data_IF_610101209744
#
_entry.id   IF_610101209744
#
_cell.length_a   1.000
_cell.length_b   1.000
_cell.length_c   1.000
_cell.angle_alpha   90.00
_cell.angle_beta   90.00
_cell.angle_gamma   90.00
#
_symmetry.space_group_name_H-M   'P 1'
#
loop_
_entity.id
_entity.type
_entity.pdbx_description
1 polymer ?
#
# COMPACT_ATOMS: atom_id res chain seq x y z
N UNK A 1 -14.00 -42.64 -0.54
CA UNK A 1 -12.94 -41.93 -0.20
C UNK A 1 -13.74 -40.36 -0.05
N UNK A 2 -14.47 -39.92 1.11
CA UNK A 2 -15.11 -38.94 1.01
C UNK A 2 -13.99 -37.75 1.98
N UNK A 3 -13.17 -37.12 0.95
CA UNK A 3 -12.60 -36.17 1.42
C UNK A 3 -12.79 -34.57 2.64
N UNK A 4 -13.28 -34.88 3.64
CA UNK A 4 -13.61 -34.13 4.59
C UNK A 4 -13.04 -32.98 4.90
N UNK A 5 -12.50 -32.20 4.02
CA UNK A 5 -11.73 -30.78 4.33
C UNK A 5 -12.74 -29.72 5.02
N UNK A 6 -12.77 -30.31 6.32
CA UNK A 6 -13.12 -28.98 7.13
C UNK A 6 -12.19 -28.01 7.12
N UNK A 7 -12.21 -26.51 6.35
CA UNK A 7 -12.01 -25.25 6.41
C UNK A 7 -11.50 -25.33 7.29
N UNK A 8 -10.47 -25.06 8.28
CA UNK A 8 -11.12 -24.30 9.63
C UNK A 8 -10.94 -22.74 9.27
N UNK A 9 -11.84 -22.60 10.52
CA UNK A 9 -12.29 -20.56 9.97
C UNK A 9 -11.17 -20.04 11.01
N UNK A 10 -10.40 -19.41 9.32
CA UNK A 10 -9.54 -18.25 10.17
C UNK A 10 -9.79 -16.85 10.82
N UNK A 11 -9.28 -16.10 11.93
CA UNK A 11 -9.39 -15.05 11.79
C UNK A 11 -9.05 -13.96 11.07
N UNK A 12 -9.73 -12.93 10.41
CA UNK A 12 -9.55 -12.26 9.12
C UNK A 12 -8.29 -11.54 10.02
N UNK A 13 -7.32 -11.27 9.43
CA UNK A 13 -6.10 -10.41 9.30
C UNK A 13 -6.05 -8.71 8.67
N UNK A 14 -7.20 -8.97 7.52
CA UNK A 14 -6.53 -7.89 6.81
C UNK A 14 -6.58 -8.79 5.22
N UNK A 15 -5.90 -7.83 4.50
CA UNK A 15 -5.82 -7.65 2.93
C UNK A 15 -4.99 -9.43 2.43
N UNK A 16 -3.89 -9.09 3.56
CA UNK A 16 -3.32 -10.66 3.26
C UNK A 16 -3.50 -11.78 3.16
N UNK A 17 -5.15 -11.82 3.91
CA UNK A 17 -5.71 -13.00 4.01
C UNK A 17 -6.81 -12.75 3.28
N UNK A 18 -7.29 -12.29 2.86
CA UNK A 18 -9.15 -11.63 2.47
C UNK A 18 -9.61 -12.89 1.97
N UNK A 19 -8.92 -13.26 0.78
CA UNK A 19 -9.28 -14.43 -0.13
C UNK A 19 -9.71 -15.82 0.35
N UNK A 20 -8.17 -15.53 1.22
CA UNK A 20 -8.50 -16.96 2.14
C UNK A 20 -9.55 -17.17 3.24
N UNK A 21 -9.64 -16.54 3.85
CA UNK A 21 -10.90 -16.00 4.84
C UNK A 21 -12.16 -16.04 4.01
N UNK A 22 -12.37 -15.14 3.49
CA UNK A 22 -13.94 -15.50 1.84
C UNK A 22 -14.04 -16.79 1.66
N UNK A 23 -13.17 -17.18 1.27
CA UNK A 23 -13.13 -18.78 0.99
C UNK A 23 -13.57 -19.69 1.74
N UNK A 24 -12.86 -20.12 2.87
CA UNK A 24 -12.88 -20.41 4.55
C UNK A 24 -14.34 -20.62 4.87
N UNK A 25 -14.88 -18.84 5.12
CA UNK A 25 -16.23 -18.88 5.41
C UNK A 25 -17.53 -19.59 4.46
N UNK A 26 -17.19 -18.91 3.16
CA UNK A 26 -17.88 -19.78 2.38
C UNK A 26 -18.32 -21.52 2.39
N UNK A 27 -17.19 -21.87 2.15
CA UNK A 27 -16.68 -23.61 2.34
C UNK A 27 -17.44 -23.83 3.87
N UNK A 28 -17.07 -23.05 5.05
CA UNK A 28 -17.91 -23.26 6.37
C UNK A 28 -19.22 -23.26 6.30
N UNK A 29 -19.92 -22.14 5.56
CA UNK A 29 -21.42 -21.76 5.44
C UNK A 29 -22.28 -23.02 4.66
N UNK A 30 -21.27 -22.86 3.27
CA UNK A 30 -22.13 -24.19 2.81
C UNK A 30 -22.15 -25.40 3.11
N UNK A 31 -21.67 -26.12 4.29
CA UNK A 31 -21.32 -27.43 5.02
C UNK A 31 -22.92 -26.69 5.97
N UNK A 32 -23.16 -25.96 6.40
CA UNK A 32 -24.13 -25.54 7.08
C UNK A 32 -25.76 -25.00 6.36
N UNK A 33 -25.50 -25.49 4.95
CA UNK A 33 -26.44 -25.03 3.44
C UNK A 33 -26.74 -23.58 4.34
N UNK A 34 -26.00 -22.76 4.61
CA UNK A 34 -26.22 -21.16 4.79
C UNK A 34 -25.29 -20.20 3.85
N UNK A 35 -24.48 -20.48 3.39
CA UNK A 35 -23.30 -19.67 2.29
C UNK A 35 -24.49 -18.99 1.53
N UNK A 36 -25.85 -19.38 0.92
CA UNK A 36 -26.66 -18.06 0.13
C UNK A 36 -26.58 -16.84 0.56
N UNK A 37 -26.85 -16.61 2.15
CA UNK A 37 -27.11 -15.69 2.81
C UNK A 37 -25.84 -14.29 2.67
N UNK A 38 -24.68 -14.92 2.35
CA UNK A 38 -23.67 -13.55 2.04
C UNK A 38 -23.26 -13.85 0.44
N UNK A 39 -23.82 -14.63 -0.41
CA UNK A 39 -23.58 -14.49 -1.76
C UNK A 39 -24.93 -14.25 -2.46
N UNK A 40 -26.40 -14.03 -2.02
CA UNK A 40 -27.15 -12.98 -2.98
C UNK A 40 -28.20 -13.02 -1.42
N UNK A 41 -29.08 -11.42 -2.11
CA UNK A 41 -29.60 -11.06 -1.29
C UNK A 41 -30.98 -12.06 -1.03
N UNK A 42 -31.39 -12.29 0.16
CA UNK A 42 -32.55 -13.35 0.38
C UNK A 42 -33.56 -12.45 1.12
N UNK A 43 -34.53 -11.92 0.49
CA UNK A 43 -35.82 -11.27 1.23
C UNK A 43 -36.30 -12.51 2.58
N UNK A 44 -37.34 -11.66 3.60
CA UNK A 44 -37.66 -12.30 4.57
C UNK A 44 -38.80 -13.08 3.18
N UNK A 45 -39.35 -14.65 4.29
CA UNK A 45 -39.92 -15.15 3.61
C UNK A 45 -41.46 -14.93 4.51
N UNK A 46 -43.03 -15.12 3.84
CA UNK A 46 -43.81 -14.95 4.20
C UNK A 46 -44.22 -16.02 4.83
N UNK A 47 -43.44 -17.04 4.89
CA UNK A 47 -43.64 -18.38 5.61
C UNK A 47 -42.27 -19.05 6.39
N UNK A 48 -41.80 -19.37 7.41
CA UNK A 48 -40.79 -19.66 8.54
C UNK A 48 -40.30 -18.53 8.48
N UNK A 49 -40.31 -17.33 9.05
CA UNK A 49 -39.97 -16.31 9.28
C UNK A 49 -39.00 -16.35 10.60
N UNK A 50 -39.44 -17.37 11.42
CA UNK A 50 -38.33 -17.26 12.80
C UNK A 50 -37.08 -18.37 11.91
N UNK A 51 -37.07 -19.41 11.47
CA UNK A 51 -35.85 -19.96 10.70
C UNK A 51 -35.17 -18.46 9.82
N UNK A 52 -36.02 -17.96 9.23
CA UNK A 52 -34.70 -17.13 8.62
C UNK A 52 -34.70 -16.25 9.39
N UNK A 53 -34.84 -15.56 10.35
CA UNK A 53 -34.06 -14.88 11.35
C UNK A 53 -32.89 -15.91 12.20
N UNK A 54 -32.97 -17.14 12.33
CA UNK A 54 -32.47 -17.85 13.05
C UNK A 54 -31.65 -18.16 12.15
N UNK A 55 -31.47 -17.99 10.69
CA UNK A 55 -30.43 -18.95 9.82
C UNK A 55 -29.20 -17.50 9.88
N UNK A 56 -29.86 -15.89 9.83
CA UNK A 56 -29.68 -14.58 9.67
C UNK A 56 -28.29 -14.96 10.92
N UNK A 57 -29.12 -14.64 11.58
CA UNK A 57 -28.15 -14.30 13.18
C UNK A 57 -27.03 -16.16 13.21
N UNK A 58 -27.16 -16.99 12.96
CA UNK A 58 -26.40 -17.94 12.59
C UNK A 58 -25.05 -17.56 11.88
N UNK A 59 -25.24 -16.79 10.69
CA UNK A 59 -24.81 -16.87 9.42
C UNK A 59 -24.01 -15.08 10.56
N UNK A 60 -24.58 -14.40 11.06
CA UNK A 60 -23.93 -13.01 11.51
C UNK A 60 -22.96 -13.72 12.76
N UNK A 61 -23.40 -14.88 13.31
CA UNK A 61 -22.25 -15.11 14.39
C UNK A 61 -20.97 -15.84 14.24
N UNK A 62 -21.25 -16.86 13.03
CA UNK A 62 -20.21 -16.85 12.35
C UNK A 62 -19.22 -15.78 11.93
N UNK A 63 -20.01 -14.82 11.24
CA UNK A 63 -18.96 -13.63 10.87
C UNK A 63 -17.95 -13.31 11.59
N UNK A 64 -18.97 -12.70 13.04
CA UNK A 64 -18.57 -11.85 14.11
C UNK A 64 -17.10 -13.09 14.68
N UNK A 65 -17.66 -13.94 14.62
CA UNK A 65 -16.47 -15.00 15.48
C UNK A 65 -14.73 -14.59 14.91
N UNK A 66 -14.78 -14.34 13.03
CA UNK A 66 -13.62 -13.79 12.74
C UNK A 66 -13.27 -12.76 12.81
N UNK A 67 -14.25 -11.70 12.62
CA UNK A 67 -13.39 -10.28 12.74
C UNK A 67 -13.12 -9.79 14.09
N UNK A 68 -13.10 -10.61 15.36
CA UNK A 68 -12.31 -10.31 16.38
C UNK A 68 -11.21 -9.33 16.43
N UNK A 69 -10.96 -8.92 16.09
CA UNK A 69 -9.17 -7.87 16.11
C UNK A 69 -9.90 -6.31 15.98
N UNK A 70 -9.20 -5.67 16.60
CA UNK A 70 -9.86 -4.40 16.93
C UNK A 70 -9.56 -3.35 15.91
N UNK A 71 -8.28 -4.06 15.20
CA UNK A 71 -8.10 -3.11 13.77
C UNK A 71 -9.11 -3.19 12.75
N UNK A 72 -9.84 -4.71 12.45
CA UNK A 72 -10.60 -4.55 11.38
C UNK A 72 -11.99 -3.76 11.91
N UNK A 73 -12.05 -3.92 13.23
CA UNK A 73 -13.25 -3.34 14.01
C UNK A 73 -12.89 -1.91 13.80
N UNK A 74 -12.22 -1.57 13.81
CA UNK A 74 -11.72 0.41 13.21
C UNK A 74 -11.84 0.48 12.37
N UNK A 75 -11.59 -0.56 11.14
CA UNK A 75 -11.51 -0.32 9.89
C UNK A 75 -13.06 -0.03 9.16
N UNK A 76 -14.19 -1.32 9.65
CA UNK A 76 -15.40 -1.21 9.73
C UNK A 76 -16.37 -0.05 10.00
N UNK A 77 -15.55 0.36 11.34
CA UNK A 77 -16.39 1.70 12.09
C UNK A 77 -15.83 2.86 11.25
N UNK A 78 -14.60 3.41 10.56
CA UNK A 78 -14.64 4.28 9.78
C UNK A 78 -15.42 4.10 8.31
N UNK A 79 -15.41 2.61 8.15
CA UNK A 79 -16.33 2.66 6.65
C UNK A 79 -17.88 2.64 7.12
N UNK A 80 -18.30 2.99 7.79
CA UNK A 80 -19.56 3.32 8.41
C UNK A 80 -20.53 1.93 8.75
N UNK A 81 -19.56 1.12 9.23
CA UNK A 81 -20.50 0.00 9.89
C UNK A 81 -21.69 0.38 10.72
N UNK A 82 -22.92 -0.29 10.43
CA UNK A 82 -23.84 0.13 11.19
C UNK A 82 -24.17 -1.54 11.62
N UNK A 83 -23.79 -1.33 13.32
CA UNK A 83 -23.79 -2.57 14.26
C UNK A 83 -25.21 -3.47 14.46
N UNK A 84 -26.18 -2.49 13.88
CA UNK A 84 -27.45 -3.18 14.36
C UNK A 84 -28.22 -3.62 13.18
N UNK A 85 -27.50 -3.74 11.94
CA UNK A 85 -27.89 -4.01 10.85
C UNK A 85 -27.32 -5.74 10.97
N UNK A 86 -28.59 -6.50 10.54
CA UNK A 86 -28.68 -8.14 10.84
C UNK A 86 -28.80 -9.09 9.52
N UNK A 87 -28.11 -8.20 8.52
CA UNK A 87 -28.19 -8.85 7.21
C UNK A 87 -26.57 -9.42 6.81
N UNK A 88 -26.32 -10.36 6.97
CA UNK A 88 -25.02 -11.21 6.77
C UNK A 88 -24.56 -10.36 5.21
N UNK A 89 -24.96 -10.47 4.56
CA UNK A 89 -24.49 -9.78 3.44
C UNK A 89 -23.65 -8.82 3.24
N UNK A 90 -24.42 -8.19 3.78
CA UNK A 90 -23.96 -6.42 3.89
C UNK A 90 -23.18 -6.41 4.45
N UNK A 91 -22.77 -7.05 5.82
CA UNK A 91 -21.39 -7.34 6.66
C UNK A 91 -20.90 -7.98 5.61
N UNK A 92 -20.60 -8.89 4.75
CA UNK A 92 -19.72 -9.56 4.63
C UNK A 92 -19.09 -8.51 3.36
N UNK A 93 -20.13 -8.00 2.42
CA UNK A 93 -19.60 -7.35 1.76
C UNK A 93 -18.68 -5.72 1.84
N UNK A 94 -19.22 -5.03 2.87
CA UNK A 94 -18.87 -4.06 3.94
C UNK A 94 -17.07 -4.71 4.37
N UNK A 95 -17.12 -5.64 4.87
CA UNK A 95 -15.86 -6.91 5.29
C UNK A 95 -14.59 -5.93 3.99
N UNK A 96 -15.26 -6.79 2.91
CA UNK A 96 -14.48 -6.77 1.90
C UNK A 96 -14.03 -5.67 0.90
N UNK A 97 -15.58 -4.60 0.87
CA UNK A 97 -14.96 -3.35 0.25
C UNK A 97 -13.79 -2.48 1.14
N UNK A 98 -14.31 -2.46 2.84
CA UNK A 98 -13.44 -1.26 3.23
C UNK A 98 -11.78 -2.09 3.81
N UNK A 99 -11.59 -3.13 3.47
CA UNK A 99 -10.50 -3.92 3.96
C UNK A 99 -9.79 -3.70 2.85
N UNK A 100 -10.64 -3.85 1.38
CA UNK A 100 -9.67 -3.57 -0.25
C UNK A 100 -9.41 -1.92 -0.02
N UNK A 101 -10.59 -0.99 0.21
CA UNK A 101 -10.09 0.40 0.06
C UNK A 101 -9.05 1.15 0.74
N UNK A 102 -9.36 0.46 2.22
CA UNK A 102 -7.52 0.81 2.85
C UNK A 102 -6.45 0.66 1.83
N UNK A 103 -6.42 -0.81 1.56
CA UNK A 103 -5.31 -1.07 0.66
C UNK A 103 -5.03 -0.42 0.00
N UNK A 104 -5.90 -0.17 -0.89
CA UNK A 104 -5.59 0.96 -2.68
C UNK A 104 -5.35 2.35 -1.91
N UNK A 105 -5.88 2.78 -0.80
CA UNK A 105 -5.63 4.03 -0.49
C UNK A 105 -4.19 4.21 -0.24
N UNK A 106 -3.76 3.02 1.07
CA UNK A 106 -2.09 3.25 1.33
C UNK A 106 -1.24 2.68 -0.13
N UNK A 107 -1.91 1.86 -1.06
CA UNK A 107 -0.94 1.84 -2.36
C UNK A 107 -0.63 3.02 -2.87
N UNK A 108 -1.99 3.76 -2.75
CA UNK A 108 -2.01 5.18 -3.33
C UNK A 108 -1.37 6.02 -2.54
N UNK A 109 -1.02 6.18 -1.35
CA UNK A 109 -0.16 6.85 -0.86
C UNK A 109 1.19 6.49 -0.93
N UNK A 110 1.64 5.57 -0.93
CA UNK A 110 3.26 5.13 -1.45
C UNK A 110 3.26 5.83 -2.85
N UNK A 111 2.78 5.34 -4.02
CA UNK A 111 2.52 6.01 -5.10
C UNK A 111 2.61 7.28 -5.13
N UNK A 112 2.24 8.42 -4.88
CA UNK A 112 1.95 9.84 -4.29
C UNK A 112 2.86 10.22 -3.74
N UNK A 113 3.59 9.58 -3.00
CA UNK A 113 4.67 9.68 -2.27
C UNK A 113 6.03 9.58 -3.16
N UNK A 114 6.18 8.55 -3.84
CA UNK A 114 7.06 8.84 -4.67
C UNK A 114 6.71 9.22 -5.95
N UNK A 115 5.99 9.73 -6.54
CA UNK A 115 5.70 10.67 -7.47
C UNK A 115 5.87 12.52 -7.04
N UNK A 116 5.59 12.52 -5.89
CA UNK A 116 5.65 13.96 -5.57
C UNK A 116 7.07 14.54 -4.46
N UNK A 117 7.94 13.47 -4.14
CA UNK A 117 9.12 13.19 -3.85
C UNK A 117 10.11 14.83 -4.74
N UNK A 118 10.71 15.42 -3.93
CA UNK A 118 11.67 16.72 -4.16
C UNK A 118 13.03 16.57 -3.99
N UNK A 119 14.36 16.48 -4.43
CA UNK A 119 15.52 16.90 -4.08
C UNK A 119 15.62 17.98 -2.85
N UNK A 120 14.78 18.78 -2.99
CA UNK A 120 15.27 20.19 -2.43
C UNK A 120 14.16 20.02 -0.35
N UNK A 121 13.27 18.67 -0.54
CA UNK A 121 13.30 18.34 0.91
C UNK A 121 14.51 17.54 1.50
N UNK A 122 15.20 17.74 0.84
CA UNK A 122 16.35 16.64 1.86
C UNK A 122 17.91 17.34 1.49
N UNK A 123 18.48 17.02 3.16
CA UNK A 123 20.00 17.50 3.47
C UNK A 123 20.61 17.62 2.09
N UNK A 124 20.99 16.23 1.57
CA UNK A 124 22.07 15.52 0.23
C UNK A 124 21.02 14.76 -0.58
N UNK A 125 21.99 15.16 -1.74
CA UNK A 125 21.27 13.92 -2.70
C UNK A 125 21.48 12.88 -2.29
N UNK A 126 22.16 12.39 -1.39
CA UNK A 126 22.71 11.18 -0.63
C UNK A 126 21.47 10.77 -0.25
N UNK A 127 20.93 11.09 0.73
CA UNK A 127 19.86 11.22 1.53
C UNK A 127 18.15 11.26 0.69
N UNK A 128 18.41 11.80 -0.35
CA UNK A 128 16.76 12.39 -1.23
C UNK A 128 17.46 10.89 -1.82
N UNK A 129 18.39 10.06 -2.67
CA UNK A 129 18.53 8.85 -3.32
C UNK A 129 18.25 8.03 -2.70
N UNK A 130 18.61 7.74 -1.07
CA UNK A 130 18.25 6.58 -0.57
C UNK A 130 16.35 6.74 -0.56
N UNK A 131 16.04 7.52 -0.30
CA UNK A 131 14.39 7.76 0.16
C UNK A 131 13.59 7.45 -1.47
N UNK A 132 13.89 7.84 -2.93
CA UNK A 132 14.08 7.47 -3.63
C UNK A 132 13.94 5.83 -3.96
N UNK A 133 14.95 5.49 -3.88
CA UNK A 133 14.98 4.03 -4.12
C UNK A 133 14.33 2.97 -3.03
N UNK A 134 14.37 3.89 -2.32
CA UNK A 134 13.23 2.66 -0.91
C UNK A 134 11.44 3.06 -1.36
N UNK A 135 11.53 3.96 -1.73
CA UNK A 135 9.81 3.96 -2.59
C UNK A 135 9.71 3.69 -3.46
N UNK A 136 10.76 3.74 -4.80
CA UNK A 136 10.74 2.74 -5.61
C UNK A 136 10.44 1.49 -5.81
N UNK A 137 11.22 0.87 -4.33
CA UNK A 137 10.57 -0.60 -4.38
C UNK A 137 9.58 -0.73 -3.75
N UNK A 138 8.98 0.04 -2.58
CA UNK A 138 7.92 -0.01 -2.09
C UNK A 138 6.70 -0.05 -3.23
N UNK A 139 6.57 0.84 -4.28
CA UNK A 139 5.88 0.84 -5.43
C UNK A 139 5.62 -0.27 -6.22
N UNK A 140 6.74 -1.05 -5.94
CA UNK A 140 6.98 -2.19 -7.37
C UNK A 140 6.15 -3.27 -6.21
N UNK A 141 6.60 -3.80 -4.89
CA UNK A 141 6.18 -4.18 -3.88
C UNK A 141 4.90 -4.24 -4.01
N UNK A 142 4.14 -3.25 -4.03
CA UNK A 142 2.93 -3.34 -3.72
C UNK A 142 1.72 -3.31 -4.95
N UNK A 143 2.77 -3.49 -6.15
CA UNK A 143 2.14 -4.15 -7.29
C UNK A 143 1.57 -3.13 -8.22
N UNK A 144 2.53 -2.00 -8.15
CA UNK A 144 3.01 -1.32 -9.55
C UNK A 144 3.94 -1.41 -10.26
N UNK A 145 3.24 -1.02 -11.94
CA UNK A 145 3.74 -1.65 -12.71
C UNK A 145 4.49 0.08 -13.09
N UNK A 146 5.28 0.68 -13.55
CA UNK A 146 6.30 2.07 -13.31
C UNK A 146 6.83 1.60 -15.05
N UNK A 147 6.71 2.12 -15.84
CA UNK A 147 7.50 2.39 -17.62
C UNK A 147 8.59 3.29 -17.26
N UNK A 148 9.48 2.75 -17.86
CA UNK A 148 10.69 3.49 -17.39
C UNK A 148 10.97 5.05 -18.25
N UNK A 149 10.16 5.45 -19.23
CA UNK A 149 10.42 6.47 -19.36
C UNK A 149 9.53 7.57 -18.15
N UNK A 150 8.50 7.23 -17.67
CA UNK A 150 7.41 7.17 -16.49
C UNK A 150 8.42 7.49 -15.37
N UNK A 151 9.67 6.41 -15.16
CA UNK A 151 9.98 6.66 -13.96
C UNK A 151 10.92 7.53 -13.55
N UNK A 152 11.97 8.01 -15.38
CA UNK A 152 12.87 9.24 -15.65
C UNK A 152 12.21 10.42 -15.54
N UNK A 153 11.03 10.63 -15.97
CA UNK A 153 10.42 11.86 -16.16
C UNK A 153 10.25 12.36 -14.48
N UNK A 154 9.97 11.36 -13.73
CA UNK A 154 9.44 11.49 -11.98
C UNK A 154 10.88 12.34 -11.76
N UNK A 155 11.93 10.96 -11.86
CA UNK A 155 12.98 11.27 -11.09
C UNK A 155 13.81 12.80 -11.86
N UNK A 156 13.79 13.13 -12.99
CA UNK A 156 14.31 14.42 -13.37
C UNK A 156 13.32 15.45 -12.97
N UNK A 157 11.87 15.21 -12.25
CA UNK A 157 10.89 16.51 -12.04
C UNK A 157 11.16 16.34 -10.37
N UNK A 158 11.92 15.83 -10.06
CA UNK A 158 12.58 15.47 -8.36
C UNK A 158 13.81 16.14 -8.16
N UNK A 159 14.78 16.47 -9.17
CA UNK A 159 15.40 17.26 -8.84
C UNK A 159 16.17 18.32 -9.96
N UNK A 160 15.50 18.72 -10.96
CA UNK A 160 15.65 19.41 -11.36
C UNK A 160 15.46 21.27 -11.33
N UNK A 161 14.76 21.61 -10.29
CA UNK A 161 15.21 22.51 -9.63
C UNK A 161 16.39 22.99 -8.93
N UNK A 162 16.93 21.92 -8.23
CA UNK A 162 18.09 21.60 -7.17
C UNK A 162 18.86 21.83 -8.21
N UNK A 163 19.28 21.63 -9.42
CA UNK A 163 20.14 21.82 -10.49
C UNK A 163 20.27 22.36 -11.86
N UNK A 164 19.29 23.53 -11.61
CA UNK A 164 18.95 24.12 -13.04
C UNK A 164 19.91 24.73 -14.11
N UNK A 165 21.45 24.61 -14.02
CA UNK A 165 22.67 24.38 -14.91
C UNK A 165 22.24 23.01 -15.42
N UNK A 166 22.85 21.62 -14.74
CA UNK A 166 23.00 20.67 -15.06
C UNK A 166 21.55 20.07 -15.73
N UNK A 167 19.98 20.48 -15.93
CA UNK A 167 18.98 20.44 -15.51
C UNK A 167 18.36 20.36 -17.19
N UNK A 168 19.51 21.53 -17.83
CA UNK A 168 18.91 22.15 -19.31
C UNK A 168 19.96 21.15 -19.50
N UNK A 169 21.01 20.39 -19.44
CA UNK A 169 22.30 19.45 -20.18
C UNK A 169 20.96 18.10 -20.22
N UNK A 170 20.89 18.12 -18.84
CA UNK A 170 20.13 16.19 -18.93
C UNK A 170 18.70 16.48 -19.87
N UNK A 171 17.95 17.36 -20.37
CA UNK A 171 16.65 18.28 -20.47
C UNK A 171 17.25 17.42 -21.79
N UNK A 172 18.16 17.94 -22.49
CA UNK A 172 18.86 17.51 -23.73
C UNK A 172 19.44 16.28 -23.96
N UNK A 173 19.25 15.32 -23.06
CA UNK A 173 20.17 14.21 -23.30
C UNK A 173 18.45 13.36 -23.72
N UNK A 174 17.84 14.02 -22.55
CA UNK A 174 16.29 13.03 -22.78
C UNK A 174 15.57 13.84 -24.26
N UNK A 175 15.95 14.69 -24.36
CA UNK A 175 15.04 14.61 -25.48
C UNK A 175 15.85 14.27 -26.97
N UNK A 176 16.83 13.79 -26.56
CA UNK A 176 17.66 12.52 -27.83
C UNK A 176 17.80 11.51 -27.10
N UNK A 177 16.68 11.20 -26.43
CA UNK A 177 16.66 9.32 -26.11
C UNK A 177 18.06 8.78 -25.46
N UNK A 178 19.11 9.70 -24.98
CA UNK A 178 20.44 9.33 -24.72
C UNK A 178 20.00 9.21 -23.31
N UNK A 179 19.36 9.43 -22.19
CA UNK A 179 19.23 9.33 -21.06
C UNK A 179 18.43 8.40 -21.01
N UNK A 180 18.65 7.01 -20.12
CA UNK A 180 17.74 6.25 -19.14
C UNK A 180 18.09 5.99 -18.02
N UNK A 181 16.86 5.80 -16.94
CA UNK A 181 17.07 5.65 -16.28
C UNK A 181 17.73 5.26 -15.26
N UNK A 182 18.89 3.87 -15.69
CA UNK A 182 19.67 3.35 -15.48
C UNK A 182 21.29 4.50 -15.23
N UNK A 183 20.88 5.14 -15.98
CA UNK A 183 22.17 6.16 -16.82
C UNK A 183 22.10 7.25 -15.56
N UNK A 184 20.88 7.92 -15.95
CA UNK A 184 20.67 9.22 -14.94
C UNK A 184 20.58 8.88 -13.31
N UNK A 185 19.96 7.70 -13.07
CA UNK A 185 20.71 7.40 -11.52
C UNK A 185 22.09 7.34 -10.69
N UNK A 186 22.88 6.60 -12.31
CA UNK A 186 24.35 6.52 -11.57
C UNK A 186 24.75 7.66 -12.00
N UNK A 187 24.61 8.74 -12.58
CA UNK A 187 24.70 10.39 -12.97
C UNK A 187 24.88 10.63 -11.80
N UNK A 188 23.23 11.09 -10.54
CA UNK A 188 22.95 11.30 -9.69
C UNK A 188 23.96 10.77 -8.31
N UNK A 189 24.24 9.54 -8.39
CA UNK A 189 25.03 9.08 -7.77
C UNK A 189 26.23 9.40 -7.64
N UNK A 190 26.92 9.81 -9.03
CA UNK A 190 28.31 10.39 -9.10
C UNK A 190 28.20 11.54 -8.31
N UNK A 191 27.27 12.45 -8.71
CA UNK A 191 26.94 13.83 -7.94
C UNK A 191 26.87 13.98 -6.53
N UNK A 192 26.17 12.93 -5.74
CA UNK A 192 25.84 13.04 -4.60
C UNK A 192 27.34 12.46 -3.66
N UNK A 193 27.95 11.90 -4.40
CA UNK A 193 29.52 11.87 -3.52
C UNK A 193 30.26 12.28 -4.00
N UNK A 194 30.18 13.57 -4.93
CA UNK A 194 31.32 14.40 -5.21
C UNK A 194 30.63 15.86 -4.31
N UNK A 195 28.89 15.92 -3.84
CA UNK A 195 28.33 16.88 -2.77
C UNK A 195 29.63 16.30 -1.19
N UNK A 196 29.22 15.10 -0.91
CA UNK A 196 30.13 14.96 -0.08
C UNK A 196 31.19 14.60 0.55
N UNK A 197 31.93 14.79 -0.88
CA UNK A 197 33.52 14.46 -0.86
C UNK A 197 34.12 16.26 -0.30
N UNK A 198 33.28 17.00 -1.25
CA UNK A 198 33.34 18.51 -1.10
C UNK A 198 33.15 18.87 0.42
N UNK A 199 32.01 18.82 1.10
CA UNK A 199 31.52 18.74 1.99
C UNK A 199 32.44 18.66 2.93
N UNK A 200 32.88 17.45 3.66
CA UNK A 200 34.11 16.76 3.99
C UNK A 200 35.61 17.75 4.49
N UNK A 201 35.92 17.69 2.96
CA UNK A 201 36.87 18.81 2.71
C UNK A 201 36.81 19.91 3.54
N UNK A 202 35.64 20.54 3.22
CA UNK A 202 35.59 22.22 4.16
C UNK A 202 35.21 22.05 5.67
N UNK A 203 34.82 20.95 5.92
CA UNK A 203 34.91 20.77 7.54
C UNK A 203 36.20 20.75 7.93
N UNK A 204 36.80 19.67 7.51
CA UNK A 204 38.57 19.61 7.79
C UNK A 204 39.11 20.81 7.80
N UNK A 205 39.02 21.80 6.70
CA UNK A 205 39.67 22.88 6.60
C UNK A 205 39.36 24.21 7.87
N UNK A 206 37.86 23.92 8.23
CA UNK A 206 37.74 24.61 9.22
C UNK A 206 38.11 24.18 10.51
N UNK A 207 38.29 22.43 10.66
CA UNK A 207 38.89 22.42 12.49
C UNK A 207 40.30 22.71 12.18
N UNK A 208 40.96 22.27 11.24
CA UNK A 208 42.37 22.82 11.19
C UNK A 208 42.69 24.00 10.73
N UNK A 209 41.80 24.92 10.90
CA UNK A 209 42.01 26.50 11.22
C UNK A 209 41.86 26.75 12.49
N UNK A 210 40.99 25.82 13.07
CA UNK A 210 40.67 26.72 14.67
C UNK A 210 41.35 25.91 15.70
N UNK A 211 42.47 24.73 14.95
CA UNK A 211 43.57 24.42 16.32
C UNK A 211 44.50 25.42 15.69
N UNK A 212 45.22 25.61 15.13
CA UNK A 212 46.18 26.39 14.81
C UNK A 212 45.78 28.47 15.51
N UNK A 213 45.15 28.66 15.91
CA UNK A 213 44.67 29.70 16.62
C UNK A 213 44.26 29.63 18.35
N UNK A 214 45.09 29.02 18.43
CA UNK A 214 44.84 28.61 20.01
C UNK A 214 46.36 28.44 20.69
#
# INVERSE_FOLDING_TARGET
MEYNTTATLVPLKGESNLDAWARALKVQLASLGLKPYITTTIPAPEKALAKWHMDRAKVMGVIHSTINNDNIQSILMINSWDEDNDDPKYLFDLIRDSITSVTNEAKSDVLDEYQTLKRASFASLESFLMRYQALRKRVKDVGYFIDDNVELTNLFNAVKHSYPVDAKLWAADLNKGLLTTKKFLSLLSTLANTEKTYSNMVVAKVETKNVKTE
#
